data_IF_766535524540
#
_entry.id   IF_766535524540
#
_cell.length_a   1.000
_cell.length_b   1.000
_cell.length_c   1.000
_cell.angle_alpha   90.00
_cell.angle_beta   90.00
_cell.angle_gamma   90.00
#
_symmetry.space_group_name_H-M   'P 1'
#
loop_
_entity.id
_entity.type
_entity.pdbx_description
1 polymer ?
#
# COMPACT_ATOMS: atom_id res chain seq x y z
N UNK A 1 10.65 -20.25 0.71
CA UNK A 1 11.94 -21.00 -0.17
C UNK A 1 12.71 -21.33 1.28
N UNK A 2 13.08 -22.76 0.86
CA UNK A 2 14.58 -23.11 1.74
C UNK A 2 15.69 -22.33 1.27
N UNK A 3 16.12 -21.46 2.36
CA UNK A 3 17.05 -20.77 2.19
C UNK A 3 18.07 -22.00 2.01
N UNK A 4 19.52 -22.15 1.26
CA UNK A 4 20.77 -22.15 1.04
C UNK A 4 21.77 -21.62 2.20
N UNK A 5 22.35 -22.13 3.04
CA UNK A 5 23.01 -21.60 3.80
C UNK A 5 24.62 -22.59 3.88
N UNK A 6 25.46 -21.75 3.51
CA UNK A 6 27.38 -22.37 3.12
C UNK A 6 27.00 -23.31 4.63
N UNK A 7 27.32 -24.61 4.41
CA UNK A 7 27.76 -25.82 5.79
C UNK A 7 29.19 -25.74 6.05
N UNK A 8 28.87 -25.07 7.36
CA UNK A 8 30.50 -24.73 8.22
C UNK A 8 30.61 -25.12 8.97
N UNK A 9 32.02 -25.66 9.46
CA UNK A 9 32.35 -26.29 10.36
C UNK A 9 33.53 -25.18 11.36
N UNK A 10 33.48 -25.75 12.57
CA UNK A 10 34.05 -24.17 13.51
C UNK A 10 35.84 -25.50 13.47
N UNK A 11 36.74 -24.39 13.57
CA UNK A 11 38.12 -24.76 13.41
C UNK A 11 38.80 -23.76 14.44
N UNK A 12 39.01 -24.34 15.75
CA UNK A 12 39.72 -23.11 16.78
C UNK A 12 39.01 -22.07 16.86
N UNK A 13 37.62 -22.04 17.31
CA UNK A 13 36.68 -21.02 17.00
C UNK A 13 36.69 -19.96 15.54
N UNK A 14 37.13 -20.60 14.50
CA UNK A 14 37.06 -20.03 13.33
C UNK A 14 35.77 -20.84 12.47
N UNK A 15 34.77 -20.19 11.79
CA UNK A 15 33.57 -21.00 11.09
C UNK A 15 34.13 -20.74 9.54
N UNK A 16 34.74 -21.84 9.08
CA UNK A 16 35.17 -22.28 7.89
C UNK A 16 34.19 -22.97 7.02
N UNK A 17 34.44 -22.92 6.02
CA UNK A 17 33.44 -23.40 4.60
C UNK A 17 33.84 -24.99 4.71
N UNK A 18 32.55 -26.34 4.95
CA UNK A 18 32.82 -27.34 5.19
C UNK A 18 33.49 -27.73 3.58
N UNK A 19 34.55 -28.71 3.37
CA UNK A 19 35.00 -29.18 1.65
C UNK A 19 33.90 -30.00 1.76
N UNK A 20 33.49 -29.54 -0.01
CA UNK A 20 33.04 -30.61 -0.99
C UNK A 20 32.71 -32.16 -0.44
N UNK A 21 34.26 -32.53 -0.21
CA UNK A 21 34.32 -34.00 -0.06
C UNK A 21 33.61 -34.54 1.14
N UNK A 22 33.14 -34.10 2.27
CA UNK A 22 32.70 -34.46 3.19
C UNK A 22 30.86 -33.80 3.26
N UNK A 23 30.54 -33.35 2.25
CA UNK A 23 29.09 -32.87 2.35
C UNK A 23 28.25 -34.12 2.39
N UNK A 24 26.64 -33.90 2.81
CA UNK A 24 25.77 -35.15 2.94
C UNK A 24 25.27 -34.80 1.51
N UNK A 25 24.26 -35.62 1.21
CA UNK A 25 23.71 -35.84 -0.01
C UNK A 25 22.43 -34.48 -0.09
N UNK A 26 22.24 -33.79 1.27
CA UNK A 26 20.89 -32.78 1.37
C UNK A 26 21.96 -31.26 1.10
N UNK A 27 22.85 -31.62 1.40
CA UNK A 27 24.30 -30.31 1.07
C UNK A 27 24.28 -30.44 -0.26
N UNK A 28 25.03 -31.07 -1.03
CA UNK A 28 25.58 -30.86 -2.61
C UNK A 28 23.86 -30.53 -3.22
N UNK A 29 22.93 -31.37 -3.07
CA UNK A 29 21.35 -30.94 -4.02
C UNK A 29 21.25 -29.31 -3.25
N UNK A 30 21.21 -28.87 -2.19
CA UNK A 30 21.10 -27.83 -2.22
C UNK A 30 21.89 -26.43 -2.54
N UNK A 31 23.37 -27.16 -2.58
CA UNK A 31 24.31 -26.39 -3.48
C UNK A 31 23.53 -26.28 -4.86
N UNK A 32 23.56 -27.17 -5.79
CA UNK A 32 23.60 -27.54 -6.87
C UNK A 32 22.11 -26.83 -7.06
N UNK A 33 20.92 -26.46 -6.81
CA UNK A 33 19.74 -25.79 -6.89
C UNK A 33 20.30 -24.48 -6.47
N UNK A 34 21.14 -23.96 -5.79
CA UNK A 34 21.41 -22.78 -5.71
C UNK A 34 22.28 -22.01 -6.70
N UNK A 35 22.87 -23.25 -7.54
CA UNK A 35 23.85 -22.18 -8.72
C UNK A 35 22.59 -22.18 -10.09
N UNK A 36 21.74 -23.56 -9.92
CA UNK A 36 20.42 -23.65 -11.00
C UNK A 36 19.93 -22.15 -10.86
N UNK A 37 19.30 -21.71 -9.64
CA UNK A 37 18.47 -20.64 -9.42
C UNK A 37 19.04 -19.15 -9.67
N UNK A 38 20.65 -19.24 -9.16
CA UNK A 38 21.60 -17.96 -9.52
C UNK A 38 21.72 -18.08 -11.16
N UNK A 39 21.63 -18.97 -12.00
CA UNK A 39 22.74 -18.91 -13.50
C UNK A 39 21.07 -18.35 -14.39
N UNK A 40 19.87 -18.83 -13.69
CA UNK A 40 18.29 -18.17 -14.10
C UNK A 40 17.91 -16.85 -14.10
N UNK A 41 18.69 -16.21 -12.51
CA UNK A 41 18.58 -14.79 -12.47
C UNK A 41 19.61 -14.01 -13.41
N UNK A 42 20.63 -14.61 -13.29
CA UNK A 42 21.76 -13.94 -13.97
C UNK A 42 21.77 -13.66 -15.71
N UNK A 43 20.76 -15.02 -16.25
CA UNK A 43 20.19 -15.09 -17.70
C UNK A 43 19.10 -14.17 -17.33
N UNK A 44 18.66 -14.15 -16.54
CA UNK A 44 17.05 -13.42 -16.96
C UNK A 44 17.14 -11.81 -16.90
N UNK A 45 18.08 -10.97 -16.21
CA UNK A 45 17.88 -9.64 -16.19
C UNK A 45 19.00 -9.19 -17.23
N UNK A 46 19.25 -7.70 -17.64
CA UNK A 46 20.07 -6.85 -18.06
C UNK A 46 21.34 -6.62 -18.18
N UNK A 47 22.68 -6.37 -18.93
CA UNK A 47 23.17 -6.06 -18.63
C UNK A 47 24.32 -5.35 -17.58
N UNK A 48 23.08 -4.12 -16.78
CA UNK A 48 23.01 -3.36 -15.81
C UNK A 48 22.82 -4.23 -14.41
N UNK A 49 21.72 -4.92 -14.51
CA UNK A 49 20.78 -5.49 -13.08
C UNK A 49 22.42 -6.42 -13.08
N UNK A 50 22.47 -7.27 -14.04
CA UNK A 50 23.58 -8.06 -13.42
C UNK A 50 25.05 -7.85 -12.93
N UNK A 51 25.43 -6.87 -13.52
CA UNK A 51 26.73 -5.51 -12.58
C UNK A 51 26.22 -5.61 -11.35
N UNK A 52 25.08 -5.19 -11.03
CA UNK A 52 24.70 -4.96 -9.40
C UNK A 52 24.81 -6.58 -8.81
N UNK A 53 24.18 -7.68 -9.49
CA UNK A 53 23.96 -8.85 -8.49
C UNK A 53 25.06 -10.34 -8.91
N UNK A 54 26.36 -9.93 -9.82
CA UNK A 54 27.05 -10.71 -10.02
C UNK A 54 27.86 -11.32 -9.04
N UNK A 55 28.52 -10.37 -8.10
CA UNK A 55 29.02 -10.99 -6.67
C UNK A 55 28.11 -11.97 -5.58
N UNK A 56 26.60 -11.70 -5.88
CA UNK A 56 26.32 -12.85 -4.84
C UNK A 56 26.50 -14.36 -5.43
N UNK A 57 26.88 -14.84 -3.77
CA UNK A 57 27.53 -16.64 -3.81
C UNK A 57 25.83 -17.21 -3.83
N UNK A 58 24.40 -16.47 -3.25
CA UNK A 58 23.43 -17.35 -3.42
C UNK A 58 22.55 -16.33 -3.75
N UNK A 59 21.33 -17.22 -4.54
CA UNK A 59 19.99 -17.06 -5.17
C UNK A 59 19.54 -16.35 -4.57
N UNK A 60 19.22 -16.20 -3.14
CA UNK A 60 18.44 -15.73 -2.27
C UNK A 60 18.83 -14.21 -1.86
N UNK A 61 20.26 -14.13 -2.12
CA UNK A 61 20.87 -12.63 -1.73
C UNK A 61 21.09 -11.80 -3.54
N UNK A 62 21.12 -12.56 -4.31
CA UNK A 62 20.81 -12.19 -5.66
C UNK A 62 19.26 -11.44 -5.83
N UNK A 63 18.24 -12.50 -5.02
CA UNK A 63 16.88 -12.08 -5.10
C UNK A 63 16.54 -10.98 -4.45
N UNK A 64 17.29 -10.89 -3.41
CA UNK A 64 17.01 -9.68 -1.92
C UNK A 64 17.59 -8.76 -2.36
N UNK A 65 18.47 -8.28 -3.13
CA UNK A 65 18.88 -6.99 -3.85
C UNK A 65 18.02 -6.68 -4.92
N UNK A 66 17.44 -6.95 -5.31
CA UNK A 66 16.73 -7.21 -7.02
C UNK A 66 15.84 -6.38 -6.08
N UNK A 67 14.71 -7.80 -5.30
CA UNK A 67 13.92 -6.51 -4.37
C UNK A 67 14.24 -5.49 -3.82
N UNK A 68 15.08 -5.08 -3.25
CA UNK A 68 15.19 -3.90 -2.20
C UNK A 68 15.35 -3.14 -3.76
N UNK A 69 16.28 -3.46 -4.87
CA UNK A 69 16.47 -2.33 -6.02
C UNK A 69 15.47 -1.87 -6.55
N UNK A 70 14.25 -2.67 -7.13
CA UNK A 70 12.95 -2.22 -7.64
C UNK A 70 11.87 -1.98 -7.14
N UNK A 71 11.47 -2.75 -5.80
CA UNK A 71 10.64 -2.66 -5.09
C UNK A 71 11.06 -1.82 -3.56
N UNK A 72 11.92 -1.34 -3.60
CA UNK A 72 12.81 -0.93 -2.15
C UNK A 72 12.38 -1.84 -0.89
N UNK A 73 13.06 -1.57 0.14
CA UNK A 73 13.22 -2.00 1.19
C UNK A 73 12.06 -2.72 1.67
N UNK A 74 11.96 -3.76 2.79
CA UNK A 74 10.56 -3.56 3.97
C UNK A 74 10.50 -2.32 4.81
N UNK A 75 11.61 -1.96 5.02
CA UNK A 75 11.28 -0.78 5.93
C UNK A 75 10.76 0.66 5.15
N UNK A 76 10.94 0.66 3.84
CA UNK A 76 10.31 1.70 3.20
C UNK A 76 9.01 1.43 2.93
N UNK A 77 8.75 0.16 2.58
CA UNK A 77 7.29 -0.14 2.10
C UNK A 77 6.64 -0.05 3.39
N UNK A 78 6.95 -0.48 5.02
CA UNK A 78 5.98 -0.36 6.02
C UNK A 78 6.06 1.38 6.20
N UNK A 79 6.90 2.15 5.91
CA UNK A 79 7.07 3.80 6.35
C UNK A 79 6.16 4.12 5.12
N UNK A 80 6.06 3.82 4.23
CA UNK A 80 4.78 4.63 3.28
C UNK A 80 3.63 3.80 3.69
N UNK A 81 2.98 2.60 4.17
CA UNK A 81 2.09 2.55 4.75
C UNK A 81 1.53 3.08 5.81
N UNK A 82 2.77 3.14 7.25
CA UNK A 82 2.29 4.37 8.22
C UNK A 82 1.57 5.56 8.15
N UNK A 83 2.81 6.25 6.62
CA UNK A 83 2.78 7.77 5.84
C UNK A 83 0.89 7.91 5.40
N UNK A 84 0.31 7.14 4.90
CA UNK A 84 -0.60 6.50 4.17
C UNK A 84 -1.93 6.37 4.87
N UNK A 85 -1.69 5.69 6.11
CA UNK A 85 -2.51 5.54 7.28
C UNK A 85 -2.57 6.70 8.10
N UNK A 86 -1.53 7.17 8.57
CA UNK A 86 -1.53 8.70 8.73
C UNK A 86 -2.25 9.39 8.64
N UNK A 87 -1.84 9.80 7.18
CA UNK A 87 -2.65 10.61 6.41
C UNK A 87 -4.32 10.20 5.85
N UNK A 88 -4.55 8.74 6.05
CA UNK A 88 -5.90 8.32 6.12
C UNK A 88 -6.69 8.82 7.41
N UNK A 89 -6.16 8.54 8.65
CA UNK A 89 -6.35 8.43 10.37
C UNK A 89 -6.75 11.00 9.66
N UNK A 90 -6.01 11.05 9.70
CA UNK A 90 -6.21 12.35 9.60
C UNK A 90 -6.86 12.95 8.68
N UNK A 91 -7.38 12.26 7.99
CA UNK A 91 -8.71 12.81 6.86
C UNK A 91 -9.84 13.47 7.38
N UNK A 92 -10.47 14.42 7.20
CA UNK A 92 -11.12 15.64 7.48
C UNK A 92 -11.39 16.31 6.08
N UNK A 93 -12.56 16.79 5.98
CA UNK A 93 -13.49 17.51 4.92
C UNK A 93 -13.08 19.00 6.12
N UNK A 94 -12.82 20.11 5.55
CA UNK A 94 -12.85 21.58 5.95
C UNK A 94 -14.09 21.83 5.85
N UNK A 95 -14.16 22.89 7.00
CA UNK A 95 -15.62 23.63 7.05
C UNK A 95 -16.22 24.56 5.76
N UNK A 96 -15.23 25.16 4.91
CA UNK A 96 -15.08 25.87 4.06
C UNK A 96 -14.96 24.89 2.47
N UNK A 97 -14.55 23.75 2.58
CA UNK A 97 -13.97 23.24 1.80
C UNK A 97 -15.30 22.51 0.89
N UNK A 98 -15.51 22.26 -0.13
CA UNK A 98 -16.32 21.75 -1.28
C UNK A 98 -15.88 20.22 -1.46
N UNK A 99 -17.17 19.50 -2.05
CA UNK A 99 -17.12 18.20 -1.79
C UNK A 99 -16.00 17.39 -2.90
N UNK A 100 -16.06 18.13 -3.94
CA UNK A 100 -15.45 17.62 -4.93
C UNK A 100 -13.97 18.20 -4.55
N UNK A 101 -13.50 19.24 -4.06
CA UNK A 101 -12.24 18.86 -3.61
C UNK A 101 -11.76 18.00 -2.62
N UNK A 102 -12.50 17.93 -1.52
CA UNK A 102 -12.85 17.03 -0.48
C UNK A 102 -12.33 15.31 -1.41
N UNK A 103 -13.20 14.91 -2.62
CA UNK A 103 -12.93 14.19 -2.72
C UNK A 103 -11.43 13.44 -4.20
N UNK A 104 -11.34 14.69 -4.33
CA UNK A 104 -9.92 14.81 -5.41
C UNK A 104 -9.09 14.46 -4.29
N UNK A 105 -8.81 14.53 -2.65
CA UNK A 105 -8.04 14.38 -1.39
C UNK A 105 -7.98 12.61 -1.15
N UNK A 106 -9.28 12.37 -1.24
CA UNK A 106 -9.79 11.01 -0.58
C UNK A 106 -9.23 9.78 -1.95
N UNK A 107 -9.12 10.49 -3.19
CA UNK A 107 -9.02 9.89 -4.69
C UNK A 107 -7.23 10.23 -4.17
N UNK A 108 -6.60 10.97 -4.05
CA UNK A 108 -5.12 11.02 -3.97
C UNK A 108 -4.18 9.92 -3.05
N UNK A 109 -5.07 9.88 -1.23
CA UNK A 109 -4.80 8.63 -0.72
C UNK A 109 -5.13 7.60 -1.16
N UNK A 110 -5.91 7.14 -1.69
CA UNK A 110 -6.22 5.43 -2.70
C UNK A 110 -5.36 5.77 -3.67
N UNK A 111 -4.77 6.58 -4.40
CA UNK A 111 -4.55 6.46 -5.68
C UNK A 111 -2.68 5.96 -5.12
N UNK A 112 -1.88 6.74 -4.14
CA UNK A 112 -0.98 6.58 -3.71
C UNK A 112 -0.42 5.30 -2.74
N UNK A 113 -1.79 4.64 -2.52
CA UNK A 113 -1.68 3.08 -2.16
C UNK A 113 -1.94 2.00 -3.69
N UNK A 114 -1.75 2.36 -4.45
CA UNK A 114 -2.54 1.18 -5.63
C UNK A 114 -1.80 -0.48 -5.26
N UNK A 115 -0.69 -0.58 -4.66
CA UNK A 115 0.23 -1.47 -4.37
C UNK A 115 -0.80 -2.61 -2.81
N UNK A 116 -1.37 -1.43 -2.24
CA UNK A 116 -2.02 -1.35 -0.74
C UNK A 116 -3.09 -1.46 -0.32
N UNK A 117 -4.16 -1.32 -1.51
CA UNK A 117 -5.33 -0.45 -0.98
C UNK A 117 -6.32 -2.01 -1.18
N UNK A 118 -6.29 -3.06 -1.50
CA UNK A 118 -6.94 -3.97 -1.48
C UNK A 118 -7.78 -4.80 -0.42
N UNK A 119 -6.38 -4.15 0.69
CA UNK A 119 -6.82 -4.83 2.24
C UNK A 119 -7.11 -3.65 3.06
N UNK A 120 -6.92 -2.57 2.80
CA UNK A 120 -7.60 -1.22 3.94
C UNK A 120 -8.69 -0.28 3.45
N UNK A 121 -8.98 -0.25 2.24
CA UNK A 121 -9.93 0.91 1.58
C UNK A 121 -11.23 0.79 1.10
N UNK A 122 -12.09 -1.04 1.43
CA UNK A 122 -13.11 -1.02 0.86
C UNK A 122 -14.16 -0.36 1.54
N UNK A 123 -15.53 -1.06 2.82
CA UNK A 123 -16.20 -0.79 3.57
C UNK A 123 -15.85 0.60 4.31
N UNK A 124 -14.17 0.21 4.69
CA UNK A 124 -13.69 0.72 6.19
C UNK A 124 -13.52 2.20 5.20
N UNK A 125 -13.74 2.85 4.17
CA UNK A 125 -13.22 4.31 3.14
C UNK A 125 -14.73 4.74 3.32
N UNK A 126 -15.81 4.08 3.34
CA UNK A 126 -17.01 4.90 3.40
C UNK A 126 -17.05 5.26 4.97
N UNK A 127 -17.58 4.36 5.41
CA UNK A 127 -17.33 4.96 6.97
C UNK A 127 -16.27 5.95 7.71
N UNK A 128 -14.55 5.95 6.94
CA UNK A 128 -14.14 7.02 7.49
C UNK A 128 -14.89 8.56 6.72
N UNK A 129 -15.11 8.42 5.37
CA UNK A 129 -15.78 9.48 5.02
C UNK A 129 -16.77 10.43 5.97
N UNK A 130 -17.77 9.48 6.18
CA UNK A 130 -19.21 9.88 6.49
C UNK A 130 -18.49 10.42 7.90
N UNK A 131 -17.32 9.63 8.76
CA UNK A 131 -17.11 10.17 10.12
C UNK A 131 -16.39 11.69 9.92
N UNK A 132 -16.19 11.85 8.85
CA UNK A 132 -14.75 13.05 8.93
C UNK A 132 -15.12 14.12 8.28
N UNK A 133 -17.02 14.45 7.54
CA UNK A 133 -18.17 15.24 7.05
C UNK A 133 -18.08 16.21 8.40
N UNK A 134 -18.12 17.91 7.84
CA UNK A 134 -18.86 18.67 8.96
C UNK A 134 -20.29 18.70 8.80
N UNK A 135 -20.18 19.47 10.29
CA UNK A 135 -21.68 19.45 10.86
C UNK A 135 -23.28 19.26 9.73
N UNK A 136 -22.58 20.38 9.09
CA UNK A 136 -23.65 20.91 7.88
C UNK A 136 -24.25 19.92 6.98
N UNK A 137 -23.25 18.56 7.09
CA UNK A 137 -23.96 17.16 6.20
C UNK A 137 -24.06 16.22 7.16
N UNK A 138 -24.71 16.25 8.83
CA UNK A 138 -25.05 15.65 9.29
C UNK A 138 -26.34 15.04 10.07
N UNK A 139 -27.24 15.24 8.95
CA UNK A 139 -28.79 15.11 8.18
C UNK A 139 -28.80 14.52 6.97
N UNK A 140 -27.43 14.68 6.00
CA UNK A 140 -27.64 13.75 5.02
C UNK A 140 -26.91 12.54 5.04
N UNK A 141 -25.50 12.46 6.14
CA UNK A 141 -25.16 11.51 6.72
C UNK A 141 -26.04 10.19 7.41
N UNK A 142 -26.75 11.03 8.53
CA UNK A 142 -28.09 10.12 8.97
C UNK A 142 -28.82 9.20 8.33
N UNK A 143 -29.28 10.08 6.92
CA UNK A 143 -30.15 9.64 5.60
C UNK A 143 -29.13 8.49 5.25
N UNK A 144 -27.98 8.28 4.97
CA UNK A 144 -27.45 7.51 3.99
C UNK A 144 -26.94 6.13 5.32
N UNK A 145 -27.15 6.43 6.52
CA UNK A 145 -26.83 5.47 7.49
C UNK A 145 -28.18 4.67 7.89
N UNK A 146 -29.01 5.24 7.58
CA UNK A 146 -30.43 4.83 7.51
C UNK A 146 -30.82 3.70 6.01
N UNK A 147 -30.72 4.80 5.30
CA UNK A 147 -31.08 3.87 3.79
C UNK A 147 -30.24 2.85 3.08
N UNK A 148 -29.18 2.58 3.24
CA UNK A 148 -28.00 2.03 3.05
C UNK A 148 -27.39 1.28 4.02
N UNK A 149 -26.47 0.31 3.13
CA UNK A 149 -25.53 -0.69 4.08
C UNK A 149 -24.18 -0.02 3.80
N UNK A 150 -23.76 0.54 4.74
CA UNK A 150 -22.64 0.98 4.27
C UNK A 150 -21.35 0.00 3.91
N UNK A 151 -21.56 -1.46 4.70
CA UNK A 151 -20.51 -2.46 4.54
C UNK A 151 -20.21 -2.36 2.90
N UNK A 152 -21.48 -2.15 2.14
CA UNK A 152 -21.49 -2.57 0.32
C UNK A 152 -21.65 -1.50 -0.01
N UNK A 153 -21.65 0.02 0.33
CA UNK A 153 -21.97 0.74 -0.50
C UNK A 153 -20.76 1.09 -0.58
N UNK A 154 -20.69 1.98 -2.20
CA UNK A 154 -19.18 2.44 -3.05
C UNK A 154 -18.93 3.76 -2.86
N UNK A 155 -18.12 4.44 -2.62
CA UNK A 155 -17.43 5.47 -3.21
C UNK A 155 -18.08 6.61 -3.62
N UNK A 156 -17.90 6.06 -5.29
CA UNK A 156 -18.75 6.92 -5.90
C UNK A 156 -20.03 6.97 -5.82
N UNK A 157 -20.68 6.21 -5.30
CA UNK A 157 -21.99 6.45 -5.10
C UNK A 157 -21.98 7.44 -4.23
N UNK A 158 -21.37 7.32 -2.97
CA UNK A 158 -21.67 8.38 -1.62
C UNK A 158 -21.21 9.75 -2.04
N UNK A 159 -20.34 10.06 -2.33
CA UNK A 159 -19.74 10.93 -3.16
C UNK A 159 -21.11 11.91 -4.33
N UNK A 160 -21.61 11.06 -5.03
CA UNK A 160 -22.89 11.28 -5.90
C UNK A 160 -24.26 11.88 -4.38
N UNK A 161 -24.28 11.19 -3.65
CA UNK A 161 -25.15 11.55 -2.85
C UNK A 161 -24.95 12.90 -1.89
N UNK A 162 -23.52 12.99 -1.58
CA UNK A 162 -23.32 14.14 -1.19
C UNK A 162 -22.92 15.51 -2.19
N UNK A 163 -22.51 15.20 -3.12
CA UNK A 163 -22.24 16.56 -3.91
C UNK A 163 -23.57 17.12 -4.60
N UNK A 164 -24.82 16.11 -4.19
CA UNK A 164 -26.53 16.81 -4.55
C UNK A 164 -26.52 17.10 -3.48
N UNK A 165 -26.55 16.76 -2.54
CA UNK A 165 -26.43 17.29 -1.23
C UNK A 165 -26.55 18.83 -0.74
N UNK A 166 -24.94 19.02 -1.43
CA UNK A 166 -24.30 20.09 -1.36
C UNK A 166 -24.82 21.55 -2.21
N UNK A 167 -25.12 20.72 -3.83
CA UNK A 167 -26.08 21.85 -4.22
C UNK A 167 -26.94 22.14 -3.75
N UNK A 168 -27.72 21.57 -3.42
CA UNK A 168 -28.96 21.82 -2.94
C UNK A 168 -29.00 22.81 -1.64
N UNK A 169 -28.01 22.43 -0.55
CA UNK A 169 -27.81 23.59 0.22
C UNK A 169 -28.00 25.13 -0.49
N UNK A 170 -26.35 24.89 -1.21
CA UNK A 170 -26.24 26.34 -1.73
C UNK A 170 -27.61 26.97 -2.89
N UNK A 171 -28.10 26.67 -3.09
CA UNK A 171 -29.44 26.79 -4.19
C UNK A 171 -30.82 27.64 -2.64
N UNK A 172 -30.63 27.29 -2.00
CA UNK A 172 -31.24 27.25 -0.98
C UNK A 172 -30.63 28.60 -0.06
N UNK A 173 -29.65 28.92 0.33
CA UNK A 173 -28.82 30.10 0.68
C UNK A 173 -28.93 31.25 -0.25
N UNK A 174 -28.59 30.73 -1.52
CA UNK A 174 -28.67 32.02 -2.74
C UNK A 174 -30.26 32.44 -2.77
N UNK A 175 -31.18 31.80 -2.25
CA UNK A 175 -32.68 31.97 -2.45
C UNK A 175 -33.12 33.04 -1.05
N UNK A 176 -32.06 32.42 0.24
CA UNK A 176 -32.55 33.19 1.50
C UNK A 176 -31.90 34.93 1.24
N UNK A 177 -30.81 35.12 0.38
CA UNK A 177 -29.93 36.53 0.17
C UNK A 177 -30.84 37.38 -0.93
N UNK A 178 -32.13 36.71 -1.33
CA UNK A 178 -32.54 37.56 -2.30
C UNK A 178 -33.93 38.35 -1.76
N UNK A 179 -34.32 38.15 0.14
CA UNK A 179 -35.31 38.31 0.44
C UNK A 179 -35.17 39.88 1.02
N UNK A 180 -35.61 40.84 -0.03
CA UNK A 180 -35.45 42.43 0.56
C UNK A 180 -35.86 42.57 1.65
N UNK A 181 -35.90 43.30 2.74
CA UNK A 181 -36.57 43.91 3.70
C UNK A 181 -37.60 44.91 2.53
N UNK A 182 -39.03 44.78 3.33
CA UNK A 182 -39.51 45.87 2.91
C UNK A 182 -40.02 46.79 4.07
#
# INVERSE_FOLDING_TARGET
MASYESSMFIVDGVSIPKPEVDWIDVEEQASVGNTRALNAIFNGVDLNVFKLINSCSTNKEAWRILEVSYEGTSKVKISILQLITSKFEALKMYEDESISKYNERVLEIANESLWLVEKILGSKSVRKVLLSLPRKFAMKVTVIEEAHDISTLKLDELFGFLLTFEMAISDRENKKGKVIPF
#
